data_IF_647248146301
#
_entry.id   IF_647248146301
#
_cell.length_a   1.000
_cell.length_b   1.000
_cell.length_c   1.000
_cell.angle_alpha   90.00
_cell.angle_beta   90.00
_cell.angle_gamma   90.00
#
_symmetry.space_group_name_H-M   'P 1'
#
loop_
_entity.id
_entity.type
_entity.pdbx_description
1 polymer ?
#
# COMPACT_ATOMS: atom_id res chain seq x y z
N UNK A 1 -5.50 -24.00 13.74
CA UNK A 1 -4.64 -23.19 13.31
C UNK A 1 -4.92 -22.26 12.22
N UNK A 2 -4.71 -21.11 12.11
CA UNK A 2 -4.80 -19.80 11.37
C UNK A 2 -4.15 -20.02 10.05
N UNK A 3 -4.75 -20.61 8.93
CA UNK A 3 -3.94 -20.69 7.74
C UNK A 3 -2.64 -19.80 7.25
N UNK A 4 -1.91 -19.84 6.96
CA UNK A 4 -0.25 -18.73 6.61
C UNK A 4 -1.03 -17.41 5.62
N UNK A 5 -2.09 -18.00 4.74
CA UNK A 5 -2.81 -17.00 3.95
C UNK A 5 -4.15 -15.84 4.97
N UNK A 6 -4.52 -16.51 5.90
CA UNK A 6 -5.26 -15.79 6.74
C UNK A 6 -4.17 -14.56 7.50
N UNK A 7 -3.26 -15.25 7.93
CA UNK A 7 -2.13 -14.19 8.48
C UNK A 7 -1.88 -13.59 8.14
N UNK A 8 -1.69 -13.39 6.47
CA UNK A 8 -1.01 -12.61 5.86
C UNK A 8 -1.79 -11.48 5.41
N UNK A 9 -3.15 -12.04 5.31
CA UNK A 9 -4.25 -11.06 4.76
C UNK A 9 -4.67 -10.16 5.76
N UNK A 10 -4.67 -10.93 7.18
CA UNK A 10 -5.21 -9.84 8.28
C UNK A 10 -4.10 -8.74 8.44
N UNK A 11 -2.44 -9.26 8.55
CA UNK A 11 -1.35 -8.21 8.29
C UNK A 11 -1.63 -7.52 7.30
N UNK A 12 -1.70 -7.67 6.07
CA UNK A 12 -2.33 -6.85 4.93
C UNK A 12 -3.32 -5.51 5.36
N UNK A 13 -4.42 -5.93 6.08
CA UNK A 13 -5.26 -5.52 6.21
C UNK A 13 -5.31 -4.01 7.72
N UNK A 14 -4.40 -4.80 8.37
CA UNK A 14 -4.07 -3.86 9.62
C UNK A 14 -3.09 -2.92 9.70
N UNK A 15 -1.82 -2.96 8.29
CA UNK A 15 -1.40 -1.88 7.72
C UNK A 15 -2.16 -1.04 7.49
N UNK A 16 -3.27 -0.94 6.24
CA UNK A 16 -4.02 -0.12 6.51
C UNK A 16 -5.15 0.26 7.07
N UNK A 17 -6.03 -0.66 7.75
CA UNK A 17 -7.10 -0.35 8.71
C UNK A 17 -7.37 -0.46 10.11
N UNK A 18 -5.82 -0.80 10.61
CA UNK A 18 -5.64 -0.64 12.31
C UNK A 18 -5.67 -2.15 12.58
N UNK A 19 -5.31 -2.03 13.62
CA UNK A 19 -5.28 -3.81 14.85
C UNK A 19 -3.96 -4.20 14.96
N UNK A 20 -2.95 -3.51 14.11
CA UNK A 20 -1.53 -3.82 14.43
C UNK A 20 -0.89 -3.86 15.17
N UNK A 21 0.62 -3.94 15.89
CA UNK A 21 1.50 -3.90 16.33
C UNK A 21 1.70 -2.23 16.45
N UNK A 22 2.15 -1.50 15.80
CA UNK A 22 2.64 -0.29 15.77
C UNK A 22 1.57 0.58 16.26
N UNK A 23 0.15 0.34 16.23
CA UNK A 23 -0.88 1.25 16.77
C UNK A 23 -1.06 2.66 16.02
N UNK A 24 -0.40 2.33 14.30
CA UNK A 24 -0.68 3.28 13.63
C UNK A 24 -1.28 2.64 12.48
N UNK A 25 -1.79 2.96 11.37
CA UNK A 25 -2.46 2.96 10.21
C UNK A 25 -2.59 3.90 8.87
N UNK A 26 -2.69 3.47 7.65
CA UNK A 26 -2.51 4.57 7.18
C UNK A 26 -4.29 5.15 6.64
N UNK A 27 -5.26 4.16 6.85
CA UNK A 27 -6.44 5.47 6.92
C UNK A 27 -6.83 6.16 8.03
N UNK A 28 -6.38 6.11 9.21
CA UNK A 28 -6.25 6.77 10.59
C UNK A 28 -5.39 7.86 10.37
N UNK A 29 -4.03 7.55 9.63
CA UNK A 29 -3.08 9.04 9.01
C UNK A 29 -3.88 9.53 8.17
N UNK A 30 -4.93 9.36 6.92
CA UNK A 30 -5.02 9.82 6.17
C UNK A 30 -6.64 10.91 6.27
N UNK A 31 -7.37 9.99 7.07
CA UNK A 31 -8.60 10.49 7.69
C UNK A 31 -8.59 11.88 8.20
N UNK A 32 -7.99 13.09 8.35
CA UNK A 32 -8.15 14.59 8.62
C UNK A 32 -7.30 15.39 7.49
N UNK A 33 -6.54 14.53 6.79
CA UNK A 33 -5.50 15.39 5.72
C UNK A 33 -6.37 15.81 4.44
N UNK A 34 -6.42 16.87 4.44
CA UNK A 34 -6.89 18.07 3.20
C UNK A 34 -6.33 17.53 1.61
N UNK A 35 -6.51 17.61 0.77
CA UNK A 35 -5.86 17.66 -0.74
C UNK A 35 -4.72 19.09 -0.17
N UNK A 36 -4.72 19.99 0.35
CA UNK A 36 -3.88 21.27 0.44
C UNK A 36 -2.60 20.72 1.04
N UNK A 37 -3.40 19.90 2.14
CA UNK A 37 -1.99 19.28 3.29
C UNK A 37 -1.29 18.37 2.78
N UNK A 38 -2.22 17.34 1.93
CA UNK A 38 -1.40 16.11 0.96
C UNK A 38 -0.76 16.94 0.20
N UNK A 39 -0.57 17.49 -0.56
CA UNK A 39 -0.17 18.57 -1.21
C UNK A 39 1.49 19.29 -1.36
N UNK A 40 1.33 19.39 0.72
CA UNK A 40 2.51 20.30 1.50
C UNK A 40 3.76 19.73 1.18
N UNK A 41 4.40 20.78 0.42
CA UNK A 41 6.09 20.03 0.98
C UNK A 41 6.55 20.41 2.09
N UNK A 42 7.07 19.57 2.49
CA UNK A 42 7.98 19.74 4.06
C UNK A 42 9.60 19.64 3.58
N UNK A 43 10.00 20.83 3.60
CA UNK A 43 11.79 20.83 3.14
C UNK A 43 12.03 19.92 1.62
N UNK A 44 12.66 19.08 1.66
CA UNK A 44 13.16 17.96 0.81
C UNK A 44 12.11 16.66 0.36
N UNK A 45 11.44 16.41 1.83
CA UNK A 45 11.00 14.91 1.88
C UNK A 45 9.68 14.92 0.45
N UNK A 46 9.19 13.66 0.35
CA UNK A 46 8.11 13.42 -0.59
C UNK A 46 7.09 13.70 0.00
N UNK A 47 5.94 14.92 -0.56
CA UNK A 47 4.52 15.02 -0.40
C UNK A 47 3.58 13.29 0.28
N UNK A 48 3.05 13.94 1.05
CA UNK A 48 2.05 12.78 1.95
C UNK A 48 1.19 12.18 0.48
N UNK A 49 0.80 13.26 -0.33
CA UNK A 49 0.06 12.53 -2.00
C UNK A 49 1.32 11.54 -2.54
N UNK A 50 2.59 11.96 -2.73
CA UNK A 50 3.04 11.00 -3.45
C UNK A 50 3.66 9.84 -2.75
N UNK A 51 3.54 9.87 -1.53
CA UNK A 51 3.85 8.69 -0.23
C UNK A 51 2.74 7.87 -0.54
N UNK A 52 1.13 8.27 -0.99
CA UNK A 52 0.10 7.43 -0.98
C UNK A 52 0.18 6.96 -1.84
N UNK A 53 0.40 7.68 -3.31
CA UNK A 53 0.11 7.25 -4.25
C UNK A 53 1.62 5.99 -4.87
N UNK A 54 2.55 6.32 -3.82
CA UNK A 54 3.55 5.05 -4.24
C UNK A 54 3.38 3.76 -3.43
N UNK A 55 2.83 4.08 -2.18
CA UNK A 55 1.89 2.71 -1.47
C UNK A 55 0.95 1.64 -2.40
N UNK A 56 0.08 3.15 -3.01
CA UNK A 56 -0.76 2.42 -3.97
C UNK A 56 -0.20 1.67 -5.33
N UNK A 57 0.72 2.48 -5.97
CA UNK A 57 1.20 1.86 -6.98
C UNK A 57 1.73 0.39 -6.47
N UNK A 58 2.79 -0.12 -5.54
CA UNK A 58 3.03 -1.21 -5.24
C UNK A 58 1.83 -2.04 -4.88
N UNK A 59 0.55 -1.84 -4.07
CA UNK A 59 -0.35 -2.82 -4.06
C UNK A 59 -1.40 -2.89 -5.73
N UNK A 60 -1.40 -1.92 -6.39
CA UNK A 60 -1.19 -2.23 -7.77
C UNK A 60 -1.07 -3.48 -8.54
N UNK A 61 0.72 -3.44 -8.47
CA UNK A 61 1.89 -4.20 -8.97
C UNK A 61 0.97 -5.48 -8.60
N UNK A 62 1.04 -5.59 -7.52
CA UNK A 62 0.97 -6.94 -6.95
C UNK A 62 -0.47 -7.30 -7.28
N UNK A 63 -1.95 -6.86 -7.23
CA UNK A 63 -2.66 -7.18 -7.31
C UNK A 63 -3.19 -7.49 -9.07
N UNK A 64 -1.91 -6.94 -9.74
CA UNK A 64 -2.39 -7.42 -11.18
C UNK A 64 -1.46 -8.33 -11.54
N UNK A 65 -0.44 -9.16 -10.82
CA UNK A 65 -0.02 -9.73 -11.34
C UNK A 65 -1.22 -11.42 -10.00
N UNK A 66 -1.53 -10.97 -9.08
CA UNK A 66 -2.57 -12.21 -8.35
C UNK A 66 -3.99 -12.41 -9.67
N UNK A 67 -4.23 -11.46 -10.16
CA UNK A 67 -4.98 -11.26 -11.07
C UNK A 67 -4.88 -12.42 -12.84
N UNK A 68 -3.25 -12.70 -12.48
CA UNK A 68 -2.82 -13.13 -13.94
C UNK A 68 -2.23 -12.38 -14.73
N UNK A 69 -2.03 -11.00 -14.22
CA UNK A 69 -1.06 -9.89 -15.61
C UNK A 69 0.03 -9.64 -15.22
N UNK A 70 0.64 -9.40 -16.56
CA UNK A 70 2.55 -9.56 -16.19
C UNK A 70 2.72 -8.44 -15.13
N UNK A 71 3.94 -8.25 -14.32
CA UNK A 71 4.41 -7.20 -13.61
C UNK A 71 5.34 -6.18 -14.65
N UNK A 72 4.11 -5.10 -15.32
CA UNK A 72 4.90 -3.65 -15.69
C UNK A 72 5.06 -3.05 -15.21
N UNK A 73 4.86 -3.19 -13.55
CA UNK A 73 5.50 -2.00 -12.99
C UNK A 73 7.01 -1.46 -13.10
N UNK A 74 7.27 -0.52 -13.34
CA UNK A 74 8.76 0.00 -13.17
C UNK A 74 9.07 1.11 -11.45
N UNK A 75 9.39 1.38 -11.27
CA UNK A 75 9.75 2.19 -9.80
C UNK A 75 10.29 3.36 -10.52
N UNK A 76 10.64 3.70 -11.18
CA UNK A 76 10.66 5.15 -11.85
C UNK A 76 9.35 5.70 -12.17
N UNK A 77 8.09 5.01 -12.39
CA UNK A 77 6.91 5.52 -11.98
C UNK A 77 5.96 5.54 -10.89
N UNK A 78 6.75 4.86 -10.14
CA UNK A 78 5.73 5.00 -8.76
C UNK A 78 5.95 6.24 -7.66
N UNK A 79 6.04 7.34 -8.19
CA UNK A 79 5.76 8.48 -7.61
C UNK A 79 5.13 9.61 -8.48
N UNK A 80 4.93 8.74 -10.01
CA UNK A 80 4.79 10.07 -11.00
C UNK A 80 3.00 9.69 -10.80
N UNK A 81 2.15 10.59 -9.92
CA UNK A 81 1.10 10.21 -9.45
C UNK A 81 0.55 11.49 -10.17
N UNK A 82 -1.37 11.50 -10.64
CA UNK A 82 -1.74 12.21 -11.81
C UNK A 82 -2.06 13.19 -10.63
N UNK A 83 -2.01 14.85 -11.17
CA UNK A 83 -2.53 15.80 -10.45
C UNK A 83 -4.07 15.81 -10.03
N UNK A 84 -3.99 15.85 -8.27
CA UNK A 84 -5.18 15.68 -7.47
C UNK A 84 -5.27 17.45 -7.08
N UNK A 85 -6.28 17.85 -7.96
CA UNK A 85 -6.93 19.72 -7.77
C UNK A 85 -8.07 20.22 -6.84
N UNK A 86 -8.08 19.28 -5.99
CA UNK A 86 -9.11 19.04 -5.16
C UNK A 86 -9.73 18.04 -3.98
N UNK A 87 -10.12 18.38 -3.43
CA UNK A 87 -10.65 17.26 -2.10
C UNK A 87 -11.59 15.98 -2.32
N UNK A 88 -12.24 16.53 -2.96
CA UNK A 88 -13.15 15.56 -3.92
C UNK A 88 -12.06 13.99 -4.19
N UNK A 89 -11.20 14.61 -5.40
CA UNK A 89 -10.25 13.66 -6.36
C UNK A 89 -9.74 13.07 -5.12
N UNK A 90 -8.98 13.33 -4.21
CA UNK A 90 -7.99 13.22 -2.73
C UNK A 90 -9.08 11.92 -2.47
N UNK A 91 -10.40 12.32 -1.86
CA UNK A 91 -10.89 11.47 -1.29
C UNK A 91 -11.31 10.09 -2.14
N UNK A 92 -11.79 10.28 -3.14
CA UNK A 92 -11.72 8.93 -4.53
C UNK A 92 -10.72 8.44 -4.36
N UNK A 93 -9.23 9.24 -4.28
CA UNK A 93 -8.31 8.26 -4.53
C UNK A 93 -8.03 7.53 -3.39
N UNK A 94 -8.23 7.97 -2.33
CA UNK A 94 -8.31 7.01 -1.03
C UNK A 94 -8.85 6.49 -1.02
N UNK A 95 -10.72 6.10 -1.32
CA UNK A 95 -11.51 5.29 -1.58
C UNK A 95 -10.54 3.78 -2.80
N UNK A 96 -9.75 4.64 -3.44
CA UNK A 96 -9.45 3.58 -4.64
C UNK A 96 -8.14 2.52 -3.98
N UNK A 97 -7.40 3.06 -3.02
CA UNK A 97 -6.79 2.31 -2.77
C UNK A 97 -7.62 1.50 -1.38
N UNK A 98 -8.36 1.56 -0.39
CA UNK A 98 -9.02 0.82 0.47
C UNK A 98 -9.91 -0.26 -1.01
N UNK A 99 -10.16 0.29 -1.63
CA UNK A 99 -10.84 -0.93 -2.64
C UNK A 99 -10.06 -1.83 -3.09
N UNK A 100 -8.76 -1.36 -3.54
CA UNK A 100 -7.63 -1.80 -4.05
C UNK A 100 -7.29 -3.09 -2.90
N UNK A 101 -7.44 -2.70 -1.71
CA UNK A 101 -6.06 -3.45 -0.29
C UNK A 101 -7.39 -4.64 -0.52
N UNK A 102 -8.46 -4.23 -0.20
CA UNK A 102 -8.91 -5.73 0.20
C UNK A 102 -9.43 -6.43 -0.80
N UNK A 103 -9.57 -6.00 -2.21
CA UNK A 103 -9.23 -6.89 -2.86
C UNK A 103 -8.07 -7.44 -2.83
N UNK A 104 -7.07 -7.42 -2.75
CA UNK A 104 -5.61 -8.03 -2.63
C UNK A 104 -5.39 -8.60 -1.41
N UNK A 105 -6.33 -8.42 -0.38
CA UNK A 105 -6.43 -8.90 0.65
C UNK A 105 -7.19 -10.49 0.36
N UNK A 106 -8.28 -10.00 0.13
CA UNK A 106 -9.38 -11.68 0.12
C UNK A 106 -8.80 -12.69 -0.76
N UNK A 107 -7.58 -12.33 -1.94
CA UNK A 107 -6.97 -12.76 -2.82
C UNK A 107 -5.73 -13.84 -2.14
N UNK A 108 -4.99 -12.91 -1.10
CA UNK A 108 -3.92 -13.45 -0.79
C UNK A 108 -4.90 -14.86 0.33
N UNK A 109 -5.58 -14.58 0.98
CA UNK A 109 -6.73 -15.56 1.76
C UNK A 109 -7.01 -16.34 1.23
N UNK A 110 -7.65 -16.62 0.06
CA UNK A 110 -7.81 -17.72 -0.90
C UNK A 110 -7.07 -18.29 -1.01
N UNK A 111 -5.48 -18.03 -1.22
CA UNK A 111 -4.48 -18.65 -1.91
C UNK A 111 -4.27 -19.53 -1.55
N UNK A 112 -3.84 -20.89 -1.62
CA UNK A 112 -3.32 -22.30 -1.60
C UNK A 112 -2.14 -21.78 -0.47
N UNK A 113 -1.82 -22.76 0.32
CA UNK A 113 -0.16 -22.43 1.01
C UNK A 113 0.78 -22.72 0.87
N UNK A 114 0.98 -24.01 -0.14
CA UNK A 114 1.95 -24.08 -1.19
C UNK A 114 2.14 -23.41 -2.35
N UNK A 115 1.50 -22.70 -2.55
CA UNK A 115 1.59 -21.63 -3.62
C UNK A 115 2.64 -20.05 -3.10
N UNK A 116 2.60 -20.15 -2.03
CA UNK A 116 2.90 -18.93 -1.07
C UNK A 116 4.66 -19.19 -1.59
N UNK A 117 5.22 -20.13 -1.87
CA UNK A 117 6.55 -20.78 -2.23
C UNK A 117 7.16 -20.84 -3.65
N UNK A 118 6.01 -20.89 -4.73
CA UNK A 118 6.21 -20.84 -6.10
C UNK A 118 7.16 -19.32 -6.42
N UNK A 119 7.39 -18.79 -7.59
CA UNK A 119 8.20 -17.97 -7.77
C UNK A 119 6.61 -16.47 -8.44
N UNK A 120 7.31 -15.90 -7.46
CA UNK A 120 6.39 -14.58 -8.36
C UNK A 120 5.71 -14.37 -9.03
N UNK A 121 6.96 -13.78 -10.16
CA UNK A 121 7.51 -13.83 -11.59
C UNK A 121 8.49 -14.13 -12.19
N UNK A 122 10.05 -13.60 -11.32
CA UNK A 122 10.90 -13.61 -11.99
C UNK A 122 11.70 -14.42 -10.63
N UNK A 123 12.62 -15.17 -10.95
CA UNK A 123 13.21 -15.29 -9.52
C UNK A 123 14.42 -14.70 -9.07
N UNK A 124 14.32 -13.12 -9.24
CA UNK A 124 14.64 -12.16 -8.81
C UNK A 124 14.16 -11.64 -7.95
N UNK A 125 12.91 -11.30 -7.99
CA UNK A 125 12.07 -10.89 -7.19
C UNK A 125 11.26 -12.07 -5.98
N UNK A 126 12.06 -12.83 -5.88
CA UNK A 126 11.92 -14.49 -5.08
C UNK A 126 10.17 -14.91 -4.96
N UNK A 127 10.14 -15.55 -4.45
CA UNK A 127 8.30 -16.24 -4.22
C UNK A 127 7.27 -15.28 -3.52
N UNK A 128 5.87 -15.65 -3.75
CA UNK A 128 4.67 -14.83 -3.24
C UNK A 128 4.89 -14.79 -1.78
N UNK A 129 5.17 -15.23 -1.14
CA UNK A 129 5.22 -14.92 0.27
C UNK A 129 6.47 -13.58 0.73
N UNK A 130 7.58 -13.89 -0.48
CA UNK A 130 8.56 -12.86 0.04
C UNK A 130 7.69 -11.22 -0.07
N UNK A 131 7.22 -10.99 -1.49
CA UNK A 131 6.33 -10.12 -1.84
C UNK A 131 5.36 -10.02 -1.04
N UNK A 132 4.52 -10.26 -0.92
CA UNK A 132 3.47 -9.95 -0.33
C UNK A 132 3.79 -9.53 1.44
N UNK A 133 4.81 -9.91 1.66
CA UNK A 133 5.78 -9.36 3.64
C UNK A 133 6.21 -8.37 3.02
N UNK A 134 7.14 -8.03 2.02
CA UNK A 134 7.63 -6.98 1.67
C UNK A 134 6.72 -5.84 1.15
N UNK A 135 5.53 -6.11 0.69
CA UNK A 135 4.42 -4.25 0.79
C UNK A 135 4.12 -4.48 1.99
N UNK A 136 4.25 -5.09 2.72
CA UNK A 136 3.62 -4.81 4.23
C UNK A 136 4.53 -4.29 5.09
N UNK A 137 5.72 -4.45 5.37
CA UNK A 137 6.94 -3.48 5.43
C UNK A 137 7.16 -2.08 4.31
N UNK A 138 7.47 -2.40 3.31
CA UNK A 138 7.19 -1.20 2.73
C UNK A 138 6.35 -0.46 3.00
N UNK A 139 4.47 -0.54 3.16
CA UNK A 139 3.85 0.25 3.49
C UNK A 139 4.05 0.71 4.75
N UNK A 140 4.56 0.28 5.82
CA UNK A 140 4.99 0.41 7.23
C UNK A 140 6.23 1.35 7.15
N UNK A 141 7.04 1.14 6.27
CA UNK A 141 7.82 2.24 6.00
C UNK A 141 7.48 3.97 5.89
N UNK A 142 6.66 3.71 4.64
CA UNK A 142 5.80 4.93 3.96
C UNK A 142 4.80 5.46 5.26
N UNK A 143 4.58 4.84 5.67
CA UNK A 143 3.20 5.02 6.80
C UNK A 143 3.94 6.20 8.01
N UNK A 144 5.09 5.51 8.11
CA UNK A 144 6.03 6.39 9.52
C UNK A 144 6.67 7.73 9.04
N UNK A 145 6.78 7.69 7.86
CA UNK A 145 7.06 8.74 6.71
C UNK A 145 5.78 9.81 6.97
N UNK A 146 4.61 9.44 6.37
CA UNK A 146 3.29 10.17 6.36
C UNK A 146 3.16 10.30 7.74
N UNK A 147 2.96 9.60 8.84
CA UNK A 147 2.50 10.04 10.19
C UNK A 147 3.43 11.38 11.09
N UNK A 148 4.80 10.90 10.43
CA UNK A 148 6.22 12.64 10.91
C UNK A 148 5.37 13.04 9.82
N UNK A 149 4.94 13.37 8.48
CA UNK A 149 5.02 14.58 8.09
C UNK A 149 3.87 15.54 8.17
N UNK A 150 2.75 14.28 8.55
CA UNK A 150 1.39 15.03 9.13
C UNK A 150 1.74 15.83 10.56
N UNK A 151 2.71 15.66 11.48
CA UNK A 151 2.76 16.33 12.31
C UNK A 151 3.68 18.06 12.26
N UNK A 152 4.31 18.11 10.60
CA UNK A 152 4.60 19.30 10.22
C UNK A 152 3.86 20.11 9.53
N UNK A 153 2.85 19.82 9.13
CA UNK A 153 1.83 20.07 8.03
C UNK A 153 0.24 20.94 8.56
N UNK A 154 0.29 20.50 10.35
CA UNK A 154 -0.43 20.78 11.12
C UNK A 154 -0.45 21.83 11.52
#
# INVERSE_FOLDING_TARGET
MDHLSAQLAKHLREVFFGGNWTCSNLKDQLKDVTYIQANQQVSSCNTIISLTYHIQYYVQSILQVMNGGALDSKDIYSYDHPKMDNQKQWEEFQQSIWSSVESLASQIELMPNENYQNIFVDEKYGNYFRNILGLIEHTHYHLGQIALLKKFIN
#
